data_IF_476274672155
#
_entry.id   IF_476274672155
#
_cell.length_a   1.000
_cell.length_b   1.000
_cell.length_c   1.000
_cell.angle_alpha   90.00
_cell.angle_beta   90.00
_cell.angle_gamma   90.00
#
_symmetry.space_group_name_H-M   'P 1'
#
loop_
_entity.id
_entity.type
_entity.pdbx_description
1 polymer ?
#
# COMPACT_ATOMS: atom_id res chain seq x y z
N UNK A 1 5.30 9.80 -13.45
CA UNK A 1 4.23 11.13 -13.05
C UNK A 1 3.40 10.59 -11.58
N UNK A 2 2.79 11.68 -11.16
CA UNK A 2 2.18 11.16 -10.18
C UNK A 2 1.39 10.02 -9.38
N UNK A 3 0.98 9.26 -10.76
CA UNK A 3 0.07 8.11 -10.96
C UNK A 3 0.59 6.83 -10.58
N UNK A 4 2.21 7.11 -10.30
CA UNK A 4 2.97 5.79 -10.15
C UNK A 4 3.64 5.54 -8.70
N UNK A 5 2.89 6.81 -7.87
CA UNK A 5 3.38 6.25 -6.32
C UNK A 5 2.16 5.85 -5.87
N UNK A 6 0.42 6.06 -6.66
CA UNK A 6 -0.28 5.48 -5.92
C UNK A 6 -0.78 4.23 -6.00
N UNK A 7 0.11 3.18 -6.52
CA UNK A 7 -0.46 2.00 -7.34
C UNK A 7 0.48 1.41 -6.17
N UNK A 8 1.44 1.39 -5.37
CA UNK A 8 2.44 0.72 -4.37
C UNK A 8 1.72 0.75 -3.40
N UNK A 9 0.93 2.21 -3.08
CA UNK A 9 0.59 2.40 -1.88
C UNK A 9 -1.20 1.79 -1.49
N UNK A 10 -1.87 1.62 -3.12
CA UNK A 10 -2.99 0.82 -3.04
C UNK A 10 -3.78 -0.21 -1.74
N UNK A 11 -2.44 -1.18 -2.01
CA UNK A 11 -2.85 -2.49 -1.06
C UNK A 11 -1.93 -1.70 0.50
N UNK A 12 -0.68 -1.29 0.45
CA UNK A 12 -0.30 -1.37 1.59
C UNK A 12 -0.97 -0.21 2.59
N UNK A 13 -1.72 0.96 2.40
CA UNK A 13 -2.40 2.01 2.91
C UNK A 13 -3.57 1.76 2.91
N UNK A 14 -4.37 1.37 1.70
CA UNK A 14 -5.42 1.40 1.47
C UNK A 14 -5.97 2.65 0.59
N UNK A 15 -7.31 2.42 0.34
CA UNK A 15 -7.73 3.94 -0.42
C UNK A 15 -9.27 3.95 -0.16
N UNK A 16 -9.57 5.30 -0.04
CA UNK A 16 -11.41 5.79 0.03
C UNK A 16 -11.60 6.88 -0.55
N UNK A 17 -12.65 6.79 -2.00
CA UNK A 17 -12.83 7.70 -2.37
C UNK A 17 -13.49 7.81 -3.75
N UNK A 18 -14.01 8.74 -4.42
CA UNK A 18 -14.43 8.44 -5.63
C UNK A 18 -14.17 8.58 -6.63
N UNK A 19 -14.00 7.64 -8.02
CA UNK A 19 -13.25 7.59 -9.12
C UNK A 19 -14.26 7.84 -10.08
N UNK A 20 -14.06 8.94 -10.59
CA UNK A 20 -14.96 8.80 -12.67
C UNK A 20 -16.56 7.99 -11.85
N UNK A 21 -16.99 8.84 -11.07
CA UNK A 21 -18.79 8.04 -10.54
C UNK A 21 -18.11 6.89 -9.70
N UNK A 22 -17.48 6.18 -9.43
CA UNK A 22 -17.41 4.45 -8.53
C UNK A 22 -16.43 5.08 -7.82
N UNK A 23 -17.23 4.82 -6.44
CA UNK A 23 -16.44 4.58 -4.91
C UNK A 23 -15.52 3.30 -5.23
N UNK A 24 -14.08 3.90 -4.60
CA UNK A 24 -13.36 3.26 -4.10
C UNK A 24 -13.10 2.91 -3.05
N UNK A 25 -13.09 1.48 -2.66
CA UNK A 25 -12.36 1.58 -1.03
C UNK A 25 -11.82 0.07 -0.66
N UNK A 26 -10.59 -0.04 -1.00
CA UNK A 26 -9.17 -0.82 -0.74
C UNK A 26 -9.19 -0.61 0.80
N UNK A 27 -8.91 -1.86 1.47
CA UNK A 27 -8.54 -2.47 2.74
C UNK A 27 -6.47 -2.11 2.75
N UNK A 28 -6.32 -1.46 4.06
CA UNK A 28 -4.64 -1.12 4.04
C UNK A 28 -4.49 -2.83 4.52
N UNK A 29 -3.23 -2.96 3.76
CA UNK A 29 -2.14 -4.36 4.23
C UNK A 29 -0.91 -4.35 5.10
N UNK A 30 -0.44 -5.42 5.12
CA UNK A 30 1.34 -5.51 5.87
C UNK A 30 2.13 -5.48 4.68
N UNK A 31 3.13 -4.15 4.75
CA UNK A 31 4.03 -4.13 3.31
C UNK A 31 4.76 -5.33 3.45
N UNK A 32 5.13 -6.42 4.65
CA UNK A 32 6.24 -7.41 4.08
C UNK A 32 4.93 -8.35 3.22
N UNK A 33 3.47 -8.66 3.86
CA UNK A 33 3.38 -9.60 3.33
C UNK A 33 2.86 -9.22 1.89
N UNK A 34 2.95 -8.60 1.53
CA UNK A 34 2.70 -7.31 0.02
C UNK A 34 3.57 -7.94 -0.97
N UNK A 35 4.73 -7.94 -0.01
CA UNK A 35 6.34 -7.91 -0.46
C UNK A 35 6.52 -9.45 -0.81
N UNK A 36 6.12 -10.36 -0.06
CA UNK A 36 6.05 -11.75 -0.29
C UNK A 36 5.00 -12.44 -1.26
N UNK A 37 4.00 -11.89 -1.39
CA UNK A 37 2.71 -11.93 -2.26
C UNK A 37 3.21 -11.18 -3.64
N UNK A 38 4.20 -10.18 -3.93
CA UNK A 38 4.59 -9.84 -5.56
C UNK A 38 5.70 -11.25 -5.86
N UNK A 39 6.77 -11.21 -4.85
CA UNK A 39 7.61 -12.18 -4.73
C UNK A 39 7.30 -13.19 -5.25
N UNK A 40 6.22 -14.00 -4.74
CA UNK A 40 5.44 -15.10 -5.14
C UNK A 40 4.68 -15.22 -6.40
N UNK A 41 4.05 -13.87 -7.34
CA UNK A 41 3.36 -14.12 -7.99
C UNK A 41 4.85 -13.76 -9.35
N UNK A 42 6.11 -13.57 -8.72
CA UNK A 42 7.40 -12.94 -10.07
C UNK A 42 8.00 -14.96 -10.53
N UNK A 43 7.73 -15.22 -8.86
CA UNK A 43 8.02 -17.14 -8.97
C UNK A 43 6.94 -17.60 -9.53
N UNK A 44 5.65 -17.85 -9.50
CA UNK A 44 4.47 -17.98 -10.29
C UNK A 44 3.40 -17.44 -10.68
N UNK A 45 3.30 -16.93 -11.75
CA UNK A 45 2.59 -15.65 -12.35
C UNK A 45 1.48 -16.49 -12.41
N UNK A 46 1.22 -17.77 -12.30
CA UNK A 46 -0.59 -18.57 -12.54
C UNK A 46 -0.99 -18.96 -11.00
N UNK A 47 -0.41 -18.14 -10.37
CA UNK A 47 -0.77 -18.37 -9.11
C UNK A 47 -1.90 -17.67 -8.48
N UNK A 48 -3.05 -18.56 -7.41
CA UNK A 48 -4.57 -18.40 -7.96
C UNK A 48 -4.57 -17.84 -6.36
N UNK A 49 -5.75 -17.23 -5.78
CA UNK A 49 -6.05 -16.89 -4.86
C UNK A 49 -5.87 -17.09 -3.45
N UNK A 50 -5.74 -18.02 -3.19
CA UNK A 50 -6.04 -19.28 -2.27
C UNK A 50 -4.58 -19.45 -1.95
N UNK A 51 -3.92 -19.33 -3.17
CA UNK A 51 -2.16 -19.47 -2.91
C UNK A 51 -1.44 -18.28 -2.93
N UNK A 52 -2.24 -17.35 -3.16
CA UNK A 52 -1.55 -15.50 -2.90
C UNK A 52 -2.25 -15.33 -1.68
N UNK A 53 -3.28 -15.84 -0.61
CA UNK A 53 -3.60 -15.63 0.55
C UNK A 53 -2.91 -16.30 1.66
N UNK A 54 -1.80 -17.38 1.21
CA UNK A 54 -0.67 -17.61 1.95
C UNK A 54 0.23 -16.66 2.30
N UNK A 55 0.20 -15.93 1.13
CA UNK A 55 1.15 -14.38 1.95
C UNK A 55 0.22 -13.29 2.14
N UNK A 56 -0.17 -12.99 1.85
CA UNK A 56 -1.81 -11.79 2.23
C UNK A 56 -2.60 -12.76 2.79
N UNK A 57 -2.71 -13.42 3.84
CA UNK A 57 -4.08 -13.76 4.59
C UNK A 57 -4.88 -12.93 4.76
N UNK A 58 -4.71 -11.27 4.83
CA UNK A 58 -6.17 -10.54 4.84
C UNK A 58 -5.53 -9.47 5.22
N UNK A 59 -6.16 -8.18 5.08
CA UNK A 59 -6.12 -6.90 5.80
C UNK A 59 -5.49 -7.14 6.90
N UNK A 60 -4.52 -5.49 7.24
CA UNK A 60 -3.72 -5.34 8.18
C UNK A 60 -4.58 -3.43 8.72
N UNK A 61 -5.59 -3.78 9.35
CA UNK A 61 -6.04 -2.16 9.99
C UNK A 61 -4.70 -1.85 10.77
N UNK A 62 -4.34 -0.28 10.77
CA UNK A 62 -3.85 0.48 12.00
C UNK A 62 -4.68 0.28 13.30
N UNK A 63 -5.48 0.22 12.94
CA UNK A 63 -5.98 0.17 14.54
C UNK A 63 -6.37 -1.55 15.43
N UNK A 64 -5.83 -2.37 14.23
CA UNK A 64 -6.47 -3.73 14.80
C UNK A 64 -7.29 -4.22 14.81
N UNK A 65 -7.93 -5.14 15.47
CA UNK A 65 -8.93 -5.84 15.68
C UNK A 65 -9.14 -6.98 14.96
N UNK A 66 -10.29 -7.85 14.88
CA UNK A 66 -10.80 -8.97 14.53
C UNK A 66 -11.54 -8.88 13.45
N UNK A 67 -11.35 -9.84 12.22
CA UNK A 67 -12.16 -10.15 11.16
C UNK A 67 -13.10 -11.08 11.82
N UNK A 68 -14.19 -10.35 11.76
CA UNK A 68 -15.27 -11.86 12.04
C UNK A 68 -15.94 -12.85 11.01
N UNK A 69 -15.69 -12.58 9.67
CA UNK A 69 -15.96 -13.21 8.53
C UNK A 69 -15.01 -13.67 7.88
N UNK A 70 -14.04 -13.86 8.28
CA UNK A 70 -12.76 -14.46 8.01
C UNK A 70 -13.05 -15.58 6.81
N UNK A 71 -13.78 -16.35 6.67
CA UNK A 71 -14.05 -16.98 5.59
C UNK A 71 -14.58 -16.65 3.85
N UNK A 72 -15.18 -15.51 4.18
CA UNK A 72 -15.42 -14.55 2.89
C UNK A 72 -14.34 -13.73 2.43
N UNK A 73 -13.23 -13.85 3.20
CA UNK A 73 -12.15 -12.85 2.43
C UNK A 73 -11.96 -13.57 1.04
N UNK A 74 -11.85 -14.86 0.64
CA UNK A 74 -11.21 -15.50 -0.24
C UNK A 74 -12.33 -14.71 -1.40
N UNK A 75 -13.65 -15.08 -1.56
CA UNK A 75 -14.65 -14.41 -1.57
C UNK A 75 -14.19 -13.31 -2.62
N UNK A 76 -13.72 -12.07 -1.55
CA UNK A 76 -13.30 -10.73 -1.85
C UNK A 76 -12.45 -10.72 -2.32
N UNK A 77 -11.20 -11.42 -2.50
CA UNK A 77 -10.07 -11.16 -3.02
C UNK A 77 -10.05 -11.99 -4.25
N UNK A 78 -11.08 -12.76 -4.22
CA UNK A 78 -11.15 -13.28 -6.23
C UNK A 78 -11.91 -12.19 -6.84
N UNK A 79 -12.93 -11.59 -6.32
CA UNK A 79 -13.94 -10.50 -6.66
C UNK A 79 -13.58 -8.59 -6.83
N UNK A 80 -12.61 -8.63 -5.91
CA UNK A 80 -12.35 -7.56 -5.72
C UNK A 80 -13.51 -6.55 -4.99
N UNK A 81 -14.55 -7.25 -4.50
CA UNK A 81 -15.81 -6.32 -3.66
C UNK A 81 -16.60 -7.66 -2.84
N UNK A 82 -17.04 -7.16 -1.42
CA UNK A 82 -17.83 -7.39 -0.51
C UNK A 82 -17.58 -6.94 0.84
N UNK A 83 -17.71 -7.04 2.11
CA UNK A 83 -18.04 -6.54 3.06
C UNK A 83 -17.14 -7.69 3.93
N UNK A 84 -16.10 -6.97 4.66
CA UNK A 84 -15.65 -7.13 5.98
C UNK A 84 -16.17 -7.01 7.31
N UNK A 85 -16.32 -7.79 8.15
CA UNK A 85 -16.64 -7.68 9.34
C UNK A 85 -15.71 -7.62 10.37
N UNK A 86 -15.25 -6.57 11.32
CA UNK A 86 -14.38 -5.98 12.13
C UNK A 86 -14.81 -5.85 13.46
N UNK A 87 -14.35 -6.84 14.53
CA UNK A 87 -14.72 -6.37 15.49
C UNK A 87 -13.54 -5.71 16.51
N UNK A 88 -14.18 -4.75 17.37
CA UNK A 88 -12.81 -4.14 18.54
C UNK A 88 -12.54 -5.15 19.36
N UNK A 89 -11.35 -5.42 19.76
CA UNK A 89 -10.27 -6.67 20.79
C UNK A 89 -11.18 -5.91 22.33
N UNK A 90 -11.62 -7.06 22.91
CA UNK A 90 -12.38 -6.69 24.27
C UNK A 90 -11.50 -7.51 24.95
N UNK A 91 -10.94 -7.64 26.22
CA UNK A 91 -10.29 -7.71 27.23
C UNK A 91 -11.24 -7.59 28.75
N UNK A 92 -11.36 -8.25 29.38
CA UNK A 92 -12.06 -8.38 30.96
C UNK A 92 -10.97 -8.27 31.86
N UNK A 93 -10.99 -7.52 32.76
CA UNK A 93 -10.06 -7.15 33.99
C UNK A 93 -10.83 -7.53 35.25
N UNK A 94 -10.08 -7.70 36.24
CA UNK A 94 -10.57 -8.02 37.64
C UNK A 94 -10.25 -7.06 38.24
N UNK A 95 -10.91 -6.27 38.68
CA UNK A 95 -11.37 -5.11 40.26
C UNK A 95 -11.46 -5.49 41.48
N UNK A 96 -10.95 -4.86 42.27
CA UNK A 96 -11.36 -5.00 44.00
C UNK A 96 -12.69 -5.35 44.41
N UNK A 97 -13.24 -6.10 44.71
CA UNK A 97 -14.44 -6.41 45.13
C UNK A 97 -15.10 -7.06 44.48
N UNK A 98 -14.80 -8.06 43.61
CA UNK A 98 -15.12 -9.02 42.85
C UNK A 98 -16.23 -8.50 41.43
N UNK A 99 -15.54 -7.51 41.68
CA UNK A 99 -16.19 -6.79 40.30
C UNK A 99 -15.50 -6.98 38.87
N UNK A 100 -15.65 -6.70 37.53
CA UNK A 100 -15.06 -6.86 36.30
C UNK A 100 -15.35 -5.37 35.72
N UNK A 101 -14.29 -5.15 34.32
CA UNK A 101 -14.17 -4.23 33.67
C UNK A 101 -13.99 -4.50 32.69
N UNK A 102 -14.27 -4.13 31.73
CA UNK A 102 -14.22 -3.99 29.85
C UNK A 102 -13.24 -2.84 29.87
N UNK A 103 -12.19 -3.74 29.08
CA UNK A 103 -11.26 -2.77 28.41
C UNK A 103 -11.28 -3.31 26.71
N UNK A 104 -11.47 -1.80 26.00
CA UNK A 104 -11.50 -1.83 24.70
C UNK A 104 -9.73 -1.54 24.47
N UNK A 105 -9.24 -2.85 23.47
CA UNK A 105 -7.72 -1.78 23.09
C UNK A 105 -7.66 -2.05 21.65
N UNK A 106 -8.43 -2.43 20.88
CA UNK A 106 -8.45 -2.25 19.51
C UNK A 106 -9.77 -1.91 19.34
N UNK A 107 -9.91 -1.47 17.67
CA UNK A 107 -11.38 -0.83 17.45
C UNK A 107 -11.45 -1.23 16.12
N UNK A 108 -12.42 -1.09 15.15
CA UNK A 108 -13.27 -1.29 14.06
C UNK A 108 -12.13 -0.07 13.52
N UNK A 109 -11.97 -0.41 12.06
CA UNK A 109 -11.03 0.87 11.64
C UNK A 109 -11.95 1.69 11.04
N UNK A 110 -12.95 2.01 10.91
CA UNK A 110 -14.34 2.64 10.61
C UNK A 110 -14.55 3.50 11.62
N UNK A 111 -14.06 3.04 13.33
CA UNK A 111 -14.09 4.15 14.08
C UNK A 111 -12.85 5.46 14.69
N UNK A 112 -12.30 5.39 13.62
CA UNK A 112 -10.98 6.40 13.92
C UNK A 112 -12.01 7.71 13.66
N UNK A 113 -11.18 8.85 14.45
CA UNK A 113 -11.31 10.21 14.96
C UNK A 113 -12.55 10.76 15.35
N UNK A 114 -13.66 11.20 15.03
CA UNK A 114 -14.79 11.49 15.60
C UNK A 114 -15.79 10.48 16.23
N UNK A 115 -15.77 9.29 15.25
CA UNK A 115 -16.39 7.96 15.66
C UNK A 115 -16.02 7.62 16.74
N UNK A 116 -14.94 7.65 17.62
CA UNK A 116 -15.20 7.69 18.52
C UNK A 116 -16.23 7.99 19.78
N UNK A 117 -15.97 9.18 19.52
CA UNK A 117 -16.87 9.77 20.62
C UNK A 117 -18.64 9.69 20.73
N UNK A 118 -18.77 9.30 19.59
CA UNK A 118 -19.96 8.78 18.72
C UNK A 118 -20.69 7.31 19.76
N UNK A 119 -19.07 6.29 19.48
CA UNK A 119 -19.50 5.07 20.26
C UNK A 119 -19.42 5.61 21.50
N UNK A 120 -18.97 6.10 22.67
CA UNK A 120 -19.00 6.77 23.57
C UNK A 120 -20.71 6.80 23.95
N UNK A 121 -20.97 7.73 22.96
CA UNK A 121 -23.00 8.33 22.77
C UNK A 121 -23.61 7.05 22.77
N UNK A 122 -23.72 6.20 21.91
CA UNK A 122 -24.28 5.07 21.53
C UNK A 122 -24.31 3.91 22.88
N UNK A 123 -22.68 3.91 23.32
CA UNK A 123 -23.04 3.49 25.06
C UNK A 123 -23.79 4.02 26.09
N UNK A 124 -23.36 5.36 25.85
CA UNK A 124 -24.43 5.74 26.96
C UNK A 124 -26.03 5.77 26.57
N UNK A 125 -26.55 5.30 25.67
CA UNK A 125 -28.02 5.58 24.90
C UNK A 125 -28.49 4.08 25.66
N UNK A 126 -27.71 3.00 25.48
CA UNK A 126 -27.92 1.44 25.77
C UNK A 126 -28.06 1.52 27.88
N UNK A 127 -27.41 2.54 28.62
CA UNK A 127 -27.93 2.64 30.03
C UNK A 127 -29.21 3.50 29.81
N UNK A 128 -29.39 4.41 29.16
CA UNK A 128 -30.39 5.72 29.21
C UNK A 128 -31.68 4.83 28.50
N UNK A 129 -31.46 4.13 28.31
CA UNK A 129 -32.65 3.29 27.27
C UNK A 129 -33.13 2.30 28.48
N UNK A 130 -32.04 1.69 29.44
CA UNK A 130 -32.38 0.61 29.92
C UNK A 130 -32.35 -0.67 29.38
N UNK A 131 -31.01 -0.57 27.99
CA UNK A 131 -30.97 -2.11 27.23
C UNK A 131 -30.11 -2.57 27.73
N UNK A 132 -29.46 -2.15 28.57
CA UNK A 132 -27.95 -2.67 30.18
C UNK A 132 -28.28 -1.85 31.46
N UNK A 133 -28.32 -2.15 32.63
CA UNK A 133 -28.04 -1.82 34.01
C UNK A 133 -26.53 -2.43 34.73
N UNK A 134 -25.82 -2.97 33.85
CA UNK A 134 -24.20 -3.26 34.12
C UNK A 134 -23.50 -2.27 34.15
N UNK A 135 -23.39 -1.51 33.44
CA UNK A 135 -22.17 -0.47 33.37
C UNK A 135 -22.64 0.72 34.06
N UNK A 136 -21.78 1.18 35.27
CA UNK A 136 -21.06 2.24 35.92
C UNK A 136 -21.23 3.68 35.49
N UNK A 137 -19.90 3.63 34.47
CA UNK A 137 -18.97 4.21 33.85
C UNK A 137 -18.38 4.01 32.52
N UNK A 138 -17.66 5.13 31.83
CA UNK A 138 -17.35 4.96 30.83
C UNK A 138 -16.31 5.78 30.26
N UNK A 139 -15.23 6.00 30.84
CA UNK A 139 -13.48 6.12 29.76
C UNK A 139 -13.05 6.33 28.77
N UNK A 140 -12.54 7.31 27.83
CA UNK A 140 -11.66 6.94 27.30
C UNK A 140 -10.29 7.43 28.16
N UNK A 141 -9.20 6.17 28.07
CA UNK A 141 -7.87 6.40 28.41
C UNK A 141 -6.84 5.89 27.54
N UNK A 142 -7.35 6.59 25.87
CA UNK A 142 -6.47 6.44 25.07
C UNK A 142 -5.46 6.93 25.11
N UNK A 143 -4.03 7.11 24.50
CA UNK A 143 -2.92 7.48 24.94
C UNK A 143 -2.11 7.59 23.74
N UNK A 144 -1.22 7.90 23.74
CA UNK A 144 -0.02 7.64 22.56
C UNK A 144 0.59 6.02 22.35
N UNK A 145 0.47 5.34 23.50
CA UNK A 145 0.91 3.95 23.49
C UNK A 145 -0.14 3.52 23.51
N UNK A 146 -1.46 3.45 22.62
CA UNK A 146 -2.77 2.83 21.92
C UNK A 146 -4.16 3.35 22.50
N UNK A 147 -4.94 2.42 22.23
CA UNK A 147 -6.38 3.05 22.35
C UNK A 147 -6.76 1.85 23.40
N UNK A 148 -7.11 2.59 24.89
CA UNK A 148 -7.81 2.39 25.89
C UNK A 148 -9.11 2.72 26.27
N UNK A 149 -10.13 2.27 26.17
CA UNK A 149 -11.85 2.47 26.34
C UNK A 149 -11.91 1.27 27.45
N UNK A 150 -12.54 1.96 28.88
CA UNK A 150 -12.81 1.00 30.13
C UNK A 150 -14.05 1.60 30.01
N UNK A 151 -15.08 0.33 30.39
CA UNK A 151 -16.50 0.00 30.86
C UNK A 151 -16.04 -0.54 32.19
N UNK A 152 -16.66 0.59 33.84
CA UNK A 152 -16.68 -0.13 34.65
C UNK A 152 -17.97 -0.87 34.70
N UNK A 153 -17.84 -1.80 35.21
CA UNK A 153 -19.40 -2.86 35.61
C UNK A 153 -19.65 -2.75 37.09
N UNK A 154 -21.22 -2.88 37.33
CA UNK A 154 -21.30 -3.36 38.51
C UNK A 154 -21.11 -4.97 38.97
N UNK A 155 -21.12 -4.60 40.42
CA UNK A 155 -20.86 -6.38 40.89
C UNK A 155 -22.06 -7.45 40.46
N UNK A 156 -21.50 -8.78 40.11
CA UNK A 156 -22.33 -9.44 39.00
C UNK A 156 -23.11 -9.00 38.03
N UNK A 157 -22.17 -8.62 37.31
CA UNK A 157 -22.59 -8.00 35.71
C UNK A 157 -22.69 -9.38 34.80
N UNK A 158 -23.01 -9.79 34.17
CA UNK A 158 -23.09 -10.79 32.90
C UNK A 158 -21.90 -10.22 32.05
N UNK A 159 -21.00 -9.95 32.12
CA UNK A 159 -19.92 -9.69 31.27
C UNK A 159 -19.53 -10.22 29.73
N UNK A 160 -20.00 -11.13 29.69
CA UNK A 160 -20.36 -12.03 28.16
C UNK A 160 -21.44 -11.50 27.16
N UNK A 161 -22.50 -11.58 28.26
CA UNK A 161 -23.58 -11.07 27.61
C UNK A 161 -23.83 -9.69 26.84
N UNK A 162 -22.84 -8.49 27.84
CA UNK A 162 -22.58 -7.24 27.50
C UNK A 162 -21.86 -6.89 26.62
N UNK A 163 -20.84 -7.77 26.71
CA UNK A 163 -19.71 -7.50 25.51
C UNK A 163 -20.40 -7.82 23.78
N UNK A 164 -21.11 -9.46 23.91
CA UNK A 164 -22.32 -9.17 22.95
C UNK A 164 -23.09 -8.36 22.51
N UNK A 165 -24.19 -7.81 23.58
CA UNK A 165 -24.76 -6.45 22.76
C UNK A 165 -24.02 -5.52 22.46
N UNK A 166 -23.01 -5.21 23.36
CA UNK A 166 -22.16 -4.11 22.40
C UNK A 166 -21.89 -4.42 20.90
N UNK A 167 -21.45 -5.47 20.68
CA UNK A 167 -21.20 -6.19 19.29
C UNK A 167 -22.20 -5.51 18.62
N UNK A 168 -23.46 -6.13 18.70
CA UNK A 168 -24.65 -5.94 18.06
C UNK A 168 -25.47 -4.68 17.86
N UNK A 169 -25.33 -4.02 18.84
CA UNK A 169 -26.03 -2.93 19.24
C UNK A 169 -25.12 -1.22 18.89
N UNK A 170 -23.69 -1.57 18.59
CA UNK A 170 -22.90 -0.72 18.89
C UNK A 170 -21.46 -0.49 17.62
N UNK A 171 -20.91 0.19 16.97
CA UNK A 171 -20.48 0.22 16.03
C UNK A 171 -18.64 -0.34 16.64
N UNK A 172 -19.02 -0.99 18.18
CA UNK A 172 -17.78 -1.52 18.06
C UNK A 172 -17.45 -3.46 17.31
N UNK A 173 -18.28 -3.86 16.64
CA UNK A 173 -18.53 -4.54 15.19
C UNK A 173 -18.94 -3.99 14.22
N UNK A 174 -17.88 -3.15 13.09
CA UNK A 174 -18.36 -2.58 11.96
C UNK A 174 -18.09 -3.29 10.88
N UNK A 175 -18.90 -3.21 9.68
CA UNK A 175 -18.69 -3.34 8.60
C UNK A 175 -17.83 -2.45 7.21
N UNK A 176 -16.63 -2.78 7.05
CA UNK A 176 -15.93 -2.30 5.56
C UNK A 176 -16.51 -2.96 4.65
N UNK A 177 -16.72 -1.85 3.72
CA UNK A 177 -17.38 -2.40 2.03
C UNK A 177 -16.05 -2.10 1.39
N UNK A 178 -15.99 -3.52 0.83
CA UNK A 178 -14.70 -3.51 -0.08
C UNK A 178 -15.08 -3.32 -1.54
N UNK A 179 -14.70 -2.50 -2.50
CA UNK A 179 -14.36 -2.53 -3.54
C UNK A 179 -13.07 -1.72 -3.83
N UNK A 180 -12.19 -3.13 -4.59
CA UNK A 180 -10.70 -2.86 -5.05
C UNK A 180 -10.79 -2.50 -6.25
N UNK A 181 -11.13 -0.98 -6.58
CA UNK A 181 -11.22 -0.08 -8.01
C UNK A 181 -10.03 0.34 -8.12
N UNK A 182 -9.36 -0.49 -9.53
CA UNK A 182 -7.93 0.28 -10.12
C UNK A 182 -8.46 0.66 -11.67
N UNK A 183 -7.48 1.74 -12.02
CA UNK A 183 -7.17 1.61 -13.25
C UNK A 183 -6.54 0.91 -14.16
N UNK A 184 -7.07 0.28 -15.39
CA UNK A 184 -6.48 -0.96 -16.00
C UNK A 184 -6.99 0.00 -17.70
N UNK A 185 -5.63 0.38 -18.08
CA UNK A 185 -5.54 0.90 -19.97
C UNK A 185 -6.47 1.65 -20.03
N UNK A 186 -6.24 2.71 -18.98
CA UNK A 186 -7.08 4.19 -18.78
C UNK A 186 -9.22 3.63 -18.15
N UNK A 187 -9.44 2.76 -17.64
CA UNK A 187 -10.33 2.58 -17.48
C UNK A 187 -10.82 2.19 -15.90
N UNK A 188 -11.61 2.26 -15.15
CA UNK A 188 -11.76 2.01 -13.79
C UNK A 188 -12.49 0.46 -13.73
N UNK A 189 -11.65 -0.31 -13.27
CA UNK A 189 -12.08 -1.93 -12.81
C UNK A 189 -11.56 -2.21 -11.58
N UNK A 190 -13.07 -3.32 -11.43
CA UNK A 190 -13.16 -3.65 -9.73
C UNK A 190 -11.92 -5.11 -10.09
N UNK A 191 -10.95 -5.21 -9.39
CA UNK A 191 -10.11 -6.20 -9.62
C UNK A 191 -9.38 -6.87 -8.35
N UNK A 192 -9.81 -8.20 -8.12
CA UNK A 192 -9.12 -9.19 -7.38
C UNK A 192 -7.99 -9.15 -6.91
N UNK A 193 -7.63 -9.69 -5.78
CA UNK A 193 -6.22 -9.60 -5.48
C UNK A 193 -5.02 -9.93 -5.98
N UNK A 194 -4.97 -11.03 -6.86
CA UNK A 194 -4.21 -11.33 -7.69
C UNK A 194 -3.85 -10.99 -9.11
N UNK A 195 -5.36 -10.37 -9.75
CA UNK A 195 -5.26 -8.87 -11.12
C UNK A 195 -4.54 -7.84 -10.77
N UNK A 196 -4.70 -7.07 -9.13
CA UNK A 196 -4.06 -6.08 -8.41
C UNK A 196 -2.67 -5.69 -8.66
N UNK A 197 -1.82 -7.46 -8.36
CA UNK A 197 -0.86 -7.78 -8.02
C UNK A 197 0.03 -7.87 -9.26
N UNK A 198 -0.94 -8.41 -10.28
CA UNK A 198 -0.16 -8.89 -12.08
C UNK A 198 0.24 -7.52 -12.70
N UNK A 199 -0.83 -6.22 -12.43
CA UNK A 199 -0.69 -5.08 -12.97
C UNK A 199 0.19 -3.94 -12.17
N UNK A 200 0.28 -4.80 -11.09
CA UNK A 200 1.70 -3.73 -10.33
C UNK A 200 2.81 -4.28 -10.81
N UNK A 201 2.80 -5.37 -10.46
CA UNK A 201 4.42 -6.26 -11.53
C UNK A 201 4.43 -5.86 -13.06
N UNK A 202 3.89 -5.52 -13.68
CA UNK A 202 3.91 -5.61 -15.11
C UNK A 202 4.05 -4.19 -15.07
N UNK A 203 3.99 -3.08 -14.56
CA UNK A 203 3.77 -1.92 -14.49
C UNK A 203 5.17 -1.32 -13.95
N UNK A 204 5.30 -2.19 -13.18
CA UNK A 204 7.18 -1.72 -12.56
C UNK A 204 8.16 -2.45 -13.31
N UNK A 205 8.04 -3.15 -14.22
CA UNK A 205 8.61 -3.70 -15.40
C UNK A 205 8.59 -3.21 -16.48
N UNK A 206 7.55 -2.92 -16.70
CA UNK A 206 7.44 -1.36 -17.88
C UNK A 206 8.55 -0.42 -17.32
N UNK A 207 8.09 0.38 -16.09
CA UNK A 207 9.04 1.09 -15.63
C UNK A 207 10.63 1.05 -15.98
N UNK A 208 10.94 -0.73 -15.43
CA UNK A 208 12.19 -0.77 -15.48
C UNK A 208 12.86 -1.20 -16.42
N UNK A 209 12.50 -1.10 -17.29
CA UNK A 209 12.74 -1.79 -18.90
C UNK A 209 12.79 0.05 -19.59
N UNK A 210 12.19 0.61 -19.47
CA UNK A 210 12.12 2.51 -19.75
C UNK A 210 12.93 2.55 -19.23
N UNK A 211 13.51 2.83 -17.76
CA UNK A 211 14.60 3.29 -17.46
C UNK A 211 16.01 2.64 -18.14
N UNK A 212 16.28 1.50 -17.66
CA UNK A 212 17.24 1.12 -18.70
C UNK A 212 17.41 1.17 -20.17
N UNK A 213 16.58 1.33 -21.16
CA UNK A 213 16.74 1.44 -22.56
C UNK A 213 17.35 2.93 -22.88
N UNK A 214 16.95 4.19 -21.25
CA UNK A 214 17.03 5.60 -21.34
C UNK A 214 18.74 5.64 -20.94
N UNK A 215 18.69 4.72 -19.81
CA UNK A 215 20.45 4.98 -19.32
C UNK A 215 21.05 4.57 -20.49
N UNK A 216 20.83 3.14 -21.69
CA UNK A 216 21.58 2.39 -22.28
C UNK A 216 21.89 3.39 -23.52
N UNK A 217 20.81 4.27 -24.06
CA UNK A 217 20.91 5.42 -24.67
C UNK A 217 21.56 6.56 -24.21
N UNK A 218 21.39 6.87 -22.85
CA UNK A 218 22.91 7.73 -22.81
C UNK A 218 24.27 7.48 -23.24
N UNK A 219 24.45 6.13 -22.53
CA UNK A 219 25.65 5.81 -22.41
C UNK A 219 26.23 5.31 -24.22
N UNK A 220 25.50 4.62 -25.19
CA UNK A 220 25.36 5.30 -26.16
C UNK A 220 25.99 6.43 -27.06
N UNK A 221 25.15 7.04 -26.69
CA UNK A 221 25.00 8.55 -27.14
C UNK A 221 26.69 9.04 -26.53
N UNK A 222 27.14 8.82 -25.10
CA UNK A 222 28.56 9.22 -24.51
C UNK A 222 29.92 8.49 -25.08
N UNK A 223 29.49 7.13 -25.67
CA UNK A 223 30.39 6.55 -26.38
C UNK A 223 30.46 6.75 -27.75
N UNK A 224 29.32 7.43 -28.40
CA UNK A 224 29.80 7.88 -29.84
C UNK A 224 30.25 9.14 -29.73
N UNK A 225 30.19 10.17 -28.98
CA UNK A 225 30.67 11.40 -28.53
C UNK A 225 32.61 11.32 -28.46
N UNK A 226 32.57 10.45 -27.85
CA UNK A 226 33.92 9.94 -27.47
C UNK A 226 34.58 9.22 -28.49
N UNK A 227 34.24 8.34 -28.89
CA UNK A 227 34.83 8.39 -30.42
C UNK A 227 34.82 9.56 -31.46
N UNK A 228 33.78 10.08 -31.80
CA UNK A 228 34.59 11.50 -32.34
C UNK A 228 35.29 11.92 -31.83
N UNK A 229 35.63 12.28 -30.62
CA UNK A 229 36.78 13.05 -30.28
C UNK A 229 37.82 12.50 -30.50
N UNK A 230 38.36 11.04 -30.37
CA UNK A 230 39.57 10.36 -30.77
C UNK A 230 39.41 10.52 -31.91
N UNK A 231 38.80 10.62 -33.10
CA UNK A 231 38.70 10.25 -34.18
C UNK A 231 39.22 12.11 -34.50
N UNK A 232 38.70 13.18 -34.09
CA UNK A 232 39.23 14.23 -34.17
C UNK A 232 40.16 14.45 -33.55
N UNK A 233 41.15 14.22 -32.79
CA UNK A 233 42.52 14.20 -31.98
C UNK A 233 43.60 13.52 -32.86
N UNK A 234 43.04 12.22 -33.81
CA UNK A 234 43.86 11.50 -34.46
C UNK A 234 43.93 12.27 -35.77
N UNK A 235 43.30 13.01 -36.14
CA UNK A 235 43.54 14.04 -37.55
C UNK A 235 43.81 15.41 -37.10
N UNK A 236 43.55 15.51 -35.92
CA UNK A 236 44.30 16.81 -35.39
C UNK A 236 46.04 16.84 -35.66
N UNK A 237 46.29 15.53 -34.86
CA UNK A 237 47.84 15.26 -34.80
C UNK A 237 48.24 14.53 -36.20
N UNK A 238 47.73 14.09 -37.45
CA UNK A 238 48.15 13.63 -38.33
C UNK A 238 48.39 15.30 -39.26
N UNK A 239 47.50 16.43 -39.18
CA UNK A 239 48.00 17.75 -39.35
C UNK A 239 48.93 18.50 -39.02
N UNK A 240 49.06 17.93 -37.62
CA UNK A 240 50.21 18.52 -36.74
C UNK A 240 51.63 18.20 -37.49
N UNK A 241 51.82 16.82 -37.60
CA UNK A 241 52.40 16.17 -38.28
C UNK A 241 53.26 16.86 -39.38
N UNK A 242 52.00 16.60 -40.74
CA UNK A 242 52.12 17.45 -42.26
C UNK A 242 52.95 18.79 -41.50
N UNK A 243 52.61 19.03 -40.93
CA UNK A 243 52.87 21.07 -40.19
C UNK A 243 54.71 21.26 -40.19
N UNK A 244 54.82 20.02 -39.54
CA UNK A 244 56.12 19.97 -38.88
C UNK A 244 57.37 19.63 -39.56
N UNK A 245 56.55 18.70 -40.49
CA UNK A 245 57.42 17.85 -41.75
C UNK A 245 57.60 18.71 -42.53
N UNK A 246 56.85 19.78 -43.22
CA UNK A 246 56.71 20.60 -43.99
C UNK A 246 57.97 22.19 -43.88
N UNK A 247 58.43 22.25 -45.23
CA UNK A 247 59.46 23.46 -44.98
C UNK A 247 59.28 24.56 -45.49
N UNK A 248 58.08 24.42 -45.83
CA UNK A 248 57.23 25.88 -46.11
C UNK A 248 55.42 25.74 -46.10
N UNK A 249 55.28 26.92 -46.44
CA UNK A 249 53.77 26.79 -46.43
C UNK A 249 52.82 26.10 -47.36
N UNK A 250 53.68 26.60 -48.44
CA UNK A 250 53.25 25.78 -49.78
C UNK A 250 53.09 24.40 -49.64
N UNK A 251 54.26 23.74 -49.21
CA UNK A 251 54.32 21.99 -48.82
C UNK A 251 53.35 21.80 -48.08
N UNK A 252 53.07 22.10 -47.00
CA UNK A 252 52.05 22.18 -45.71
C UNK A 252 50.47 22.05 -46.43
N UNK A 253 50.19 23.10 -47.57
CA UNK A 253 49.02 23.23 -48.29
C UNK A 253 49.08 21.87 -49.22
N UNK A 254 49.53 21.63 -49.91
CA UNK A 254 49.82 20.57 -51.27
C UNK A 254 49.50 19.07 -50.34
N UNK A 255 50.32 18.73 -49.08
CA UNK A 255 50.19 17.75 -48.38
C UNK A 255 48.76 17.35 -47.66
N UNK A 256 47.94 19.01 -47.51
CA UNK A 256 47.00 19.04 -46.83
C UNK A 256 45.90 18.98 -47.79
N UNK A 257 45.92 19.16 -49.32
CA UNK A 257 44.82 18.97 -49.97
C UNK A 257 45.17 17.96 -51.11
N UNK A 258 46.26 17.52 -51.64
CA UNK A 258 46.63 15.86 -52.54
C UNK A 258 46.93 14.82 -51.71
N UNK A 259 46.72 14.91 -49.84
CA UNK A 259 46.99 13.71 -49.37
C UNK A 259 48.91 13.25 -49.38
N UNK A 260 48.96 12.52 -47.97
CA UNK A 260 50.36 12.35 -47.95
C UNK A 260 50.93 11.36 -49.28
N UNK A 261 51.42 11.41 -50.26
CA UNK A 261 52.05 10.84 -51.13
C UNK A 261 53.93 10.55 -50.45
N UNK A 262 53.98 8.95 -50.38
CA UNK A 262 55.27 8.51 -49.85
C UNK A 262 56.07 9.55 -50.48
#
# INVERSE_FOLDING_TARGET
>A
GLGDVYKRQLLVNGSDGIAVGMVTSTPPHNLGEVIDGVIAYIKNPDINTEQMMEYIPGPDFPTGGIIANKDDLIQIYSTGMGKIKIRGKVEVEQVKGGKERIVITEIPYTMIGANIGKFLNDVYSLVETKKTNDIVDITNQSSKEGIRIVLELRKGADTQNLINLLYKKTKLEDTFGVNMLAVAEGRPETLGLVPIIRHHVKFQYELATRKYQTLLKKELDKKEIQEGLIKACDVIDLIIEILRGSKNVKDARACLTDGVTD
#
